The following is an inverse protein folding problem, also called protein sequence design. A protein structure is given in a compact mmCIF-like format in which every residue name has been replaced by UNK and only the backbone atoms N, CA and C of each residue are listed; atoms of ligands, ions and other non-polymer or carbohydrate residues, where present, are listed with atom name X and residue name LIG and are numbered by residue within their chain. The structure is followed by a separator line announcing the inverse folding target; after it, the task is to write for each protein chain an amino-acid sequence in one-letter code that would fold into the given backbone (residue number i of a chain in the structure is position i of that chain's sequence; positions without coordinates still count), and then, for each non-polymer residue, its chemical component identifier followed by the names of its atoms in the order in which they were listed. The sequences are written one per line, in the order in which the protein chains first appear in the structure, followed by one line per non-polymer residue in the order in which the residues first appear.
data_IF_146435686823
#
_entry.id   IF_146435686823
#
_cell.length_a   1.000
_cell.length_b   1.000
_cell.length_c   1.000
_cell.angle_alpha   90.00
_cell.angle_beta   90.00
_cell.angle_gamma   90.00
#
_symmetry.space_group_name_H-M   'P 1'
#
loop_
_entity.id
_entity.type
_entity.pdbx_description
1 polymer ?
#
# COMPACT_ATOMS: atom_id res chain seq x y z
N UNK A 1 14.82 -19.42 -18.15
CA UNK A 1 15.40 -18.20 -17.04
C UNK A 1 14.90 -16.91 -17.54
N UNK A 2 15.16 -16.12 -18.84
CA UNK A 2 13.95 -15.11 -19.35
C UNK A 2 12.55 -15.39 -19.09
N UNK A 3 11.90 -16.66 -19.90
CA UNK A 3 10.49 -17.23 -20.10
C UNK A 3 9.89 -16.88 -18.27
N UNK A 4 10.55 -18.07 -17.93
CA UNK A 4 10.04 -17.77 -16.23
C UNK A 4 10.02 -16.27 -15.38
N UNK A 5 10.93 -15.34 -15.75
CA UNK A 5 10.63 -14.06 -15.12
C UNK A 5 9.37 -13.58 -15.82
N UNK A 6 8.81 -13.47 -17.08
CA UNK A 6 7.87 -13.24 -17.56
C UNK A 6 6.39 -13.32 -17.11
N UNK A 7 6.49 -15.23 -16.72
CA UNK A 7 5.27 -15.51 -16.64
C UNK A 7 4.51 -15.55 -15.43
N UNK A 8 5.40 -14.88 -14.23
CA UNK A 8 5.08 -14.49 -13.14
C UNK A 8 4.17 -13.62 -12.88
N UNK A 9 2.93 -13.50 -13.12
CA UNK A 9 2.06 -12.55 -12.84
C UNK A 9 1.58 -11.54 -11.50
N UNK A 10 2.26 -12.02 -10.48
CA UNK A 10 1.67 -11.15 -9.11
C UNK A 10 2.84 -10.55 -8.81
N UNK A 11 2.96 -9.65 -9.26
CA UNK A 11 3.98 -8.48 -8.65
C UNK A 11 2.81 -7.87 -8.73
N UNK A 12 3.63 -6.80 -7.19
CA UNK A 12 2.89 -5.44 -6.77
C UNK A 12 2.81 -4.24 -7.55
N UNK A 13 3.54 -4.41 -8.44
CA UNK A 13 3.76 -3.45 -10.09
C UNK A 13 4.69 -2.25 -8.89
N UNK A 14 5.13 -1.18 -9.92
CA UNK A 14 5.88 -0.07 -9.79
C UNK A 14 5.21 0.86 -8.34
N UNK A 15 6.13 1.57 -7.57
CA UNK A 15 7.21 1.13 -7.24
C UNK A 15 7.79 -0.11 -7.29
N UNK A 16 7.54 -1.23 -6.26
CA UNK A 16 7.51 -2.81 -5.76
C UNK A 16 8.53 -3.76 -6.53
N UNK A 17 7.71 -3.52 -7.69
CA UNK A 17 7.60 -4.30 -8.53
C UNK A 17 8.22 -3.91 -9.81
N UNK A 18 10.19 -4.24 -10.35
CA UNK A 18 10.03 -3.48 -11.60
C UNK A 18 10.12 -4.86 -12.94
N UNK A 19 9.29 -6.07 -12.88
CA UNK A 19 8.80 -6.49 -13.68
C UNK A 19 9.94 -6.84 -14.93
N UNK A 20 9.34 -5.15 -15.69
CA UNK A 20 9.48 -4.80 -17.16
C UNK A 20 11.08 -4.28 -17.26
N UNK A 21 11.38 -3.74 -16.15
CA UNK A 21 12.67 -3.45 -16.31
C UNK A 21 13.78 -4.73 -15.78
N UNK A 22 13.58 -5.74 -15.00
CA UNK A 22 13.96 -6.81 -14.60
C UNK A 22 14.45 -7.87 -16.38
N UNK A 23 12.98 -7.64 -16.89
CA UNK A 23 12.89 -8.89 -17.94
C UNK A 23 13.89 -8.16 -18.51
N UNK A 24 13.67 -6.40 -18.95
CA UNK A 24 14.49 -5.91 -20.17
C UNK A 24 16.02 -6.02 -19.95
N UNK A 25 16.50 -5.95 -18.57
CA UNK A 25 17.77 -6.40 -18.14
C UNK A 25 18.34 -7.73 -18.24
N UNK A 26 17.56 -8.88 -17.92
CA UNK A 26 17.84 -10.01 -18.39
C UNK A 26 17.80 -10.60 -19.78
N UNK A 27 17.60 -9.43 -21.03
CA UNK A 27 17.60 -9.45 -21.82
C UNK A 27 18.76 -8.90 -22.71
N UNK A 28 19.01 -7.67 -22.09
CA UNK A 28 20.65 -7.30 -22.33
C UNK A 28 21.75 -8.41 -21.89
N UNK A 29 21.64 -8.80 -20.85
CA UNK A 29 22.37 -9.70 -20.09
C UNK A 29 22.70 -11.15 -21.54
N UNK A 30 21.53 -11.46 -21.68
CA UNK A 30 21.32 -12.63 -22.66
C UNK A 30 21.94 -12.41 -23.99
N UNK A 31 21.53 -11.13 -24.26
CA UNK A 31 22.27 -10.71 -25.79
C UNK A 31 24.00 -10.63 -25.64
N UNK A 32 24.63 -10.06 -24.76
CA UNK A 32 26.00 -9.95 -24.42
C UNK A 32 26.56 -10.99 -24.01
N UNK A 33 26.33 -12.55 -23.64
CA UNK A 33 26.48 -13.87 -23.45
C UNK A 33 26.33 -14.09 -24.82
N UNK A 34 25.47 -14.41 -25.41
CA UNK A 34 25.28 -14.91 -27.00
C UNK A 34 26.08 -14.00 -27.97
N UNK A 35 26.34 -12.43 -27.98
CA UNK A 35 27.28 -12.23 -28.80
C UNK A 35 28.52 -12.65 -28.48
N UNK A 36 28.93 -13.09 -27.28
CA UNK A 36 30.42 -13.52 -26.95
C UNK A 36 30.56 -15.18 -27.21
N UNK A 37 29.42 -15.73 -27.17
CA UNK A 37 29.48 -17.24 -27.82
C UNK A 37 29.26 -17.46 -29.48
N UNK A 38 28.81 -16.55 -30.05
CA UNK A 38 28.22 -16.96 -31.34
C UNK A 38 29.50 -16.85 -32.45
N UNK A 39 30.61 -16.40 -31.97
CA UNK A 39 31.81 -16.57 -32.91
C UNK A 39 32.99 -17.43 -32.78
N UNK A 40 32.38 -18.45 -31.51
CA UNK A 40 33.25 -19.37 -31.03
C UNK A 40 32.62 -20.27 -31.63
N UNK A 41 31.32 -20.60 -32.19
CA UNK A 41 30.51 -21.55 -32.95
C UNK A 41 30.40 -21.34 -34.65
N UNK A 42 31.09 -22.25 -35.16
CA UNK A 42 30.98 -22.45 -36.95
C UNK A 42 29.88 -23.07 -36.95
N UNK A 43 28.75 -22.01 -37.15
CA UNK A 43 27.28 -21.65 -37.41
C UNK A 43 27.30 -22.35 -38.93
N UNK A 44 26.99 -23.66 -39.13
CA UNK A 44 26.94 -23.32 -40.47
C UNK A 44 25.43 -23.53 -41.59
N UNK A 45 24.46 -23.28 -40.66
CA UNK A 45 23.34 -22.92 -41.76
C UNK A 45 22.46 -21.72 -40.51
N UNK A 46 22.76 -20.75 -40.01
CA UNK A 46 22.43 -19.82 -39.18
C UNK A 46 20.84 -19.91 -39.26
N UNK A 47 20.04 -19.58 -40.28
CA UNK A 47 18.60 -19.67 -40.29
C UNK A 47 18.13 -20.43 -39.84
N UNK A 48 18.28 -21.79 -40.02
CA UNK A 48 17.79 -22.86 -38.90
C UNK A 48 18.69 -23.17 -37.54
N UNK A 49 19.46 -22.54 -37.34
CA UNK A 49 20.29 -22.50 -35.50
C UNK A 49 19.37 -21.57 -34.51
N UNK A 50 19.09 -22.24 -33.95
CA UNK A 50 17.46 -21.19 -32.74
C UNK A 50 18.22 -20.26 -31.58
N UNK A 51 20.09 -20.48 -31.39
CA UNK A 51 20.39 -19.69 -31.14
C UNK A 51 21.02 -18.45 -31.93
N UNK A 52 21.04 -18.47 -32.91
CA UNK A 52 20.84 -17.61 -34.05
C UNK A 52 19.76 -16.58 -34.49
N UNK A 53 18.80 -17.20 -34.36
CA UNK A 53 17.16 -16.56 -34.29
C UNK A 53 16.91 -15.80 -32.60
N UNK A 54 17.51 -16.32 -31.65
CA UNK A 54 17.36 -15.97 -30.62
C UNK A 54 17.96 -14.57 -30.47
N UNK A 55 19.15 -14.86 -30.69
CA UNK A 55 19.92 -13.21 -31.24
C UNK A 55 19.49 -12.58 -31.58
N UNK A 56 18.81 -12.33 -32.71
CA UNK A 56 18.49 -11.51 -33.53
C UNK A 56 16.80 -10.68 -32.96
N UNK A 57 15.94 -11.86 -32.62
CA UNK A 57 15.03 -11.26 -31.80
C UNK A 57 15.16 -10.12 -30.93
N UNK A 58 16.39 -10.92 -29.54
CA UNK A 58 16.74 -9.70 -28.59
C UNK A 58 17.63 -8.64 -29.07
N UNK A 59 18.18 -8.76 -30.07
CA UNK A 59 19.29 -7.77 -30.83
C UNK A 59 18.09 -6.56 -30.87
N UNK A 60 16.78 -7.08 -31.74
CA UNK A 60 15.96 -6.25 -32.14
C UNK A 60 15.22 -4.96 -30.99
N UNK A 61 15.12 -5.71 -29.57
CA UNK A 61 14.64 -5.26 -28.52
C UNK A 61 15.82 -4.44 -27.88
N UNK A 62 16.86 -4.88 -27.65
CA UNK A 62 17.86 -4.46 -27.19
C UNK A 62 18.71 -3.23 -27.54
N UNK A 63 18.60 -3.23 -29.06
CA UNK A 63 19.35 -2.07 -29.81
C UNK A 63 18.05 -0.87 -30.02
N UNK A 64 17.14 -1.32 -29.34
CA UNK A 64 16.33 0.17 -30.08
C UNK A 64 16.18 0.92 -29.02
N UNK A 65 16.43 2.26 -29.62
CA UNK A 65 16.83 3.14 -29.18
C UNK A 65 15.74 4.19 -28.39
N UNK A 66 14.77 3.65 -28.75
CA UNK A 66 13.48 4.34 -28.12
C UNK A 66 12.87 3.46 -27.01
N UNK A 67 13.55 2.46 -27.23
CA UNK A 67 12.86 1.93 -25.70
C UNK A 67 14.12 1.48 -24.69
N UNK A 68 15.11 1.93 -25.13
CA UNK A 68 16.54 2.26 -24.38
C UNK A 68 16.06 4.20 -23.87
N UNK A 69 15.68 4.83 -24.29
CA UNK A 69 15.26 6.42 -23.66
C UNK A 69 13.81 6.13 -22.80
N UNK A 70 13.34 5.13 -22.82
CA UNK A 70 12.11 4.99 -22.01
C UNK A 70 12.43 4.11 -20.28
N UNK A 71 13.62 3.01 -20.74
CA UNK A 71 14.21 2.36 -19.69
C UNK A 71 15.07 3.82 -19.00
N UNK A 72 16.16 4.39 -19.07
CA UNK A 72 16.28 5.22 -18.69
C UNK A 72 15.14 6.35 -18.03
N UNK A 73 13.87 6.73 -18.77
CA UNK A 73 13.37 7.18 -17.99
C UNK A 73 12.99 6.64 -16.74
N UNK A 74 12.65 5.53 -16.91
CA UNK A 74 12.26 4.97 -15.93
C UNK A 74 12.98 4.66 -14.19
N UNK A 75 13.97 4.34 -15.21
CA UNK A 75 15.30 4.17 -14.11
C UNK A 75 15.66 5.38 -13.16
N UNK A 76 15.38 6.79 -13.56
CA UNK A 76 15.54 7.93 -13.21
C UNK A 76 14.19 7.89 -12.29
N UNK A 77 12.97 7.64 -12.27
CA UNK A 77 11.84 8.03 -11.87
C UNK A 77 12.19 6.71 -10.62
N UNK A 78 12.65 5.65 -10.89
CA UNK A 78 12.75 4.45 -9.87
C UNK A 78 13.74 5.08 -8.92
N UNK A 79 14.92 5.82 -8.92
CA UNK A 79 15.64 6.21 -8.35
C UNK A 79 15.59 7.54 -7.16
N UNK A 80 14.65 8.14 -8.07
CA UNK A 80 13.71 9.19 -7.00
C UNK A 80 13.07 8.58 -6.25
N UNK A 81 12.40 7.48 -6.41
CA UNK A 81 11.62 6.93 -5.52
C UNK A 81 11.96 6.12 -4.52
N UNK A 82 13.64 5.87 -5.05
CA UNK A 82 14.50 5.20 -3.65
C UNK A 82 14.81 6.24 -2.59
N UNK A 83 15.33 7.05 -3.17
CA UNK A 83 15.93 8.53 -2.72
C UNK A 83 14.63 8.83 -1.89
N UNK A 84 13.51 9.14 -2.07
CA UNK A 84 12.40 9.21 -1.18
C UNK A 84 11.93 8.79 0.01
N UNK A 85 12.37 6.92 -0.47
CA UNK A 85 12.02 5.99 0.56
C UNK A 85 13.30 6.00 1.80
N UNK A 86 14.75 6.58 1.42
CA UNK A 86 15.36 6.73 2.10
C UNK A 86 15.54 7.81 3.26
N UNK A 87 14.65 9.21 2.56
CA UNK A 87 14.35 10.32 3.38
C UNK A 87 13.51 10.27 3.68
N UNK A 88 12.74 9.45 3.53
CA UNK A 88 11.26 8.73 5.16
C UNK A 88 11.88 7.90 5.80
N UNK A 89 12.94 7.40 5.67
CA UNK A 89 13.71 6.68 6.55
C UNK A 89 12.80 4.93 6.46
N UNK A 90 12.18 4.63 5.30
CA UNK A 90 11.77 3.64 4.94
C UNK A 90 12.58 2.39 4.37
N UNK A 91 11.72 1.24 5.36
CA UNK A 91 13.39 0.28 4.81
C UNK A 91 12.95 -0.71 3.70
N UNK A 92 13.90 -1.28 2.33
CA UNK A 92 13.57 -1.74 1.12
C UNK A 92 12.90 -3.41 1.99
N UNK A 93 12.10 -3.42 0.98
CA UNK A 93 11.20 -4.46 1.15
C UNK A 93 12.08 -5.90 0.64
N UNK A 94 13.21 -6.02 0.60
CA UNK A 94 14.02 -7.13 0.40
C UNK A 94 14.58 -7.29 1.80
N UNK A 95 14.96 -6.87 2.80
CA UNK A 95 14.35 -7.09 4.15
C UNK A 95 13.65 -7.85 4.65
N UNK A 96 13.73 -9.42 5.69
CA UNK A 96 12.58 -10.00 4.91
C UNK A 96 11.48 -10.03 6.32
N UNK A 97 11.65 -8.28 7.08
CA UNK A 97 10.41 -8.08 7.80
C UNK A 97 9.67 -6.67 7.63
N UNK A 98 9.33 -6.82 5.93
CA UNK A 98 8.23 -5.98 5.10
C UNK A 98 8.76 -4.44 5.45
N UNK A 99 7.72 -3.27 4.91
CA UNK A 99 7.86 -2.37 4.29
C UNK A 99 8.70 -1.20 5.36
N UNK A 100 7.79 -1.40 6.73
CA UNK A 100 8.73 -0.67 8.06
C UNK A 100 8.72 -1.42 9.12
N UNK A 101 10.08 -1.66 9.42
CA UNK A 101 10.96 -1.75 10.58
C UNK A 101 10.60 -0.36 11.41
N UNK A 102 9.89 0.70 11.22
CA UNK A 102 9.40 1.61 11.81
C UNK A 102 9.42 1.21 13.58
N UNK A 103 10.40 1.35 14.25
CA UNK A 103 10.10 1.27 15.78
C UNK A 103 9.25 2.15 16.42
N UNK A 104 8.35 1.14 17.03
CA UNK A 104 6.74 1.98 17.47
C UNK A 104 6.57 3.14 18.43
N UNK A 105 8.70 3.20 18.40
CA UNK A 105 8.45 4.07 19.66
C UNK A 105 9.49 5.46 18.64
N UNK A 106 8.71 5.63 17.59
CA UNK A 106 9.33 7.46 17.51
C UNK A 106 10.06 8.39 18.06
N UNK A 107 11.34 8.67 18.19
CA UNK A 107 11.49 9.84 19.20
C UNK A 107 11.29 11.19 18.45
N UNK A 108 11.25 12.08 19.34
CA UNK A 108 11.43 13.67 18.95
C UNK A 108 12.53 13.72 17.69
N UNK A 109 13.61 13.40 18.02
CA UNK A 109 15.06 13.51 17.00
C UNK A 109 14.73 12.96 15.94
N UNK A 110 14.41 11.75 15.85
CA UNK A 110 14.12 10.48 14.68
C UNK A 110 13.43 11.74 13.73
N UNK A 111 12.41 12.23 13.67
CA UNK A 111 10.84 12.92 13.68
C UNK A 111 12.23 14.59 12.93
N UNK A 112 12.70 15.01 13.56
CA UNK A 112 13.51 16.02 13.23
C UNK A 112 14.21 15.50 12.21
N UNK A 113 15.18 14.53 12.46
CA UNK A 113 16.20 14.15 11.13
C UNK A 113 15.22 13.94 10.03
N UNK A 114 14.27 13.11 10.09
CA UNK A 114 13.22 12.46 9.06
C UNK A 114 12.75 13.99 8.50
N UNK A 115 12.45 15.09 9.09
CA UNK A 115 12.10 16.19 8.26
C UNK A 115 12.93 16.68 7.68
N UNK A 116 14.00 17.07 8.30
CA UNK A 116 15.30 17.49 7.71
C UNK A 116 15.89 16.70 6.52
N UNK A 117 15.82 15.53 6.40
CA UNK A 117 16.12 14.56 5.12
C UNK A 117 15.09 14.84 3.90
N UNK A 118 13.54 14.94 4.20
CA UNK A 118 13.07 14.72 3.24
C UNK A 118 12.92 16.44 2.69
N UNK A 119 12.74 17.90 3.42
CA UNK A 119 13.19 18.60 2.97
C UNK A 119 14.80 18.81 2.06
N UNK A 120 15.25 18.49 2.56
CA UNK A 120 16.74 18.29 1.49
C UNK A 120 16.42 17.54 -0.08
N UNK A 121 15.95 16.54 0.54
CA UNK A 121 15.26 15.74 -0.84
C UNK A 121 14.43 16.77 -1.44
N UNK A 122 13.67 17.67 -0.91
CA UNK A 122 12.68 18.67 -1.89
C UNK A 122 13.38 19.45 -2.64
N UNK A 123 14.69 19.83 -1.85
CA UNK A 123 15.64 20.71 -2.64
C UNK A 123 16.38 20.54 -3.69
N UNK A 124 17.12 19.10 -3.13
CA UNK A 124 17.14 18.42 -5.07
C UNK A 124 16.57 18.00 -5.81
N UNK A 125 15.38 17.85 -5.33
CA UNK A 125 14.51 17.93 -6.71
C UNK A 125 13.87 19.07 -7.37
N UNK A 126 14.00 20.28 -7.14
CA UNK A 126 14.29 21.50 -7.39
C UNK A 126 15.42 21.68 -8.12
N UNK A 127 16.56 21.80 -7.79
CA UNK A 127 17.30 21.66 -8.56
C UNK A 127 17.36 21.01 -9.57
N UNK A 128 16.98 19.79 -9.45
CA UNK A 128 17.13 18.99 -11.05
C UNK A 128 16.21 18.90 -12.17
N UNK A 129 14.92 20.13 -11.28
CA UNK A 129 13.99 20.99 -12.51
C UNK A 129 14.87 21.63 -13.24
N UNK A 130 15.61 22.39 -12.14
CA UNK A 130 16.20 23.72 -13.12
C UNK A 130 17.64 23.23 -14.16
N UNK A 131 18.07 21.88 -13.84
CA UNK A 131 19.16 21.03 -14.76
C UNK A 131 18.55 20.68 -15.76
N UNK A 132 17.48 20.06 -15.82
CA UNK A 132 16.84 19.14 -16.68
C UNK A 132 16.02 19.73 -18.10
N UNK A 133 16.23 19.84 -18.72
CA UNK A 133 15.66 20.01 -20.11
C UNK A 133 13.74 19.07 -20.91
N UNK A 134 13.99 17.81 -19.54
CA UNK A 134 13.20 17.43 -19.98
C UNK A 134 11.63 17.50 -19.13
N UNK A 135 10.79 17.71 -20.35
CA UNK A 135 9.43 17.97 -19.52
C UNK A 135 8.75 16.88 -18.67
N UNK A 136 9.10 16.19 -19.68
CA UNK A 136 8.41 14.91 -18.84
C UNK A 136 8.85 14.78 -17.07
N UNK A 137 10.15 14.64 -16.76
CA UNK A 137 10.84 14.44 -15.96
C UNK A 137 10.28 15.51 -14.82
N UNK A 138 10.66 16.73 -15.58
CA UNK A 138 10.02 17.95 -15.07
C UNK A 138 8.49 18.07 -13.89
N UNK A 139 7.61 17.81 -14.91
CA UNK A 139 6.90 17.62 -14.46
C UNK A 139 6.50 16.05 -13.31
N UNK A 140 7.06 15.07 -13.57
CA UNK A 140 7.42 13.88 -12.28
C UNK A 140 7.88 14.67 -11.07
N UNK A 141 9.06 15.21 -10.95
CA UNK A 141 9.53 15.95 -9.79
C UNK A 141 8.51 16.71 -9.33
N UNK A 142 7.79 17.92 -10.26
CA UNK A 142 6.74 18.89 -9.62
C UNK A 142 5.88 18.00 -9.28
N UNK A 143 5.52 16.30 -9.48
CA UNK A 143 4.21 16.33 -8.51
C UNK A 143 4.87 15.26 -7.49
N UNK A 144 6.02 15.21 -7.68
CA UNK A 144 6.40 14.33 -5.97
C UNK A 144 6.05 15.59 -5.14
N UNK A 145 6.83 16.93 -5.48
CA UNK A 145 7.36 17.75 -4.51
C UNK A 145 5.78 18.25 -3.74
N UNK A 146 4.83 18.45 -5.33
CA UNK A 146 3.40 19.07 -5.09
C UNK A 146 2.70 17.31 -3.48
N UNK A 147 2.86 16.26 -3.72
CA UNK A 147 2.25 15.16 -2.93
C UNK A 147 3.35 15.47 -1.61
N UNK A 148 4.23 15.25 -1.37
CA UNK A 148 5.37 15.50 0.20
C UNK A 148 4.62 17.04 0.78
N UNK A 149 3.98 18.00 -0.09
CA UNK A 149 3.67 19.19 0.34
C UNK A 149 1.96 18.88 0.96
N UNK A 150 0.98 18.20 0.37
CA UNK A 150 -0.39 17.76 0.33
C UNK A 150 0.06 17.13 1.77
N UNK A 151 0.74 16.23 1.59
CA UNK A 151 0.74 15.18 2.82
C UNK A 151 1.58 15.48 4.18
N UNK A 152 2.50 16.51 3.87
CA UNK A 152 3.37 16.93 5.08
C UNK A 152 2.70 16.75 6.18
N UNK A 153 1.75 17.81 6.63
CA UNK A 153 1.16 17.45 7.54
C UNK A 153 0.99 16.20 8.57
N UNK A 154 0.01 15.11 7.44
CA UNK A 154 0.00 13.78 8.27
C UNK A 154 0.87 12.89 7.93
N UNK A 155 2.27 13.12 7.37
CA UNK A 155 3.58 12.14 7.49
C UNK A 155 4.40 13.16 8.97
N UNK A 156 4.07 14.41 9.00
CA UNK A 156 4.67 14.62 10.37
C UNK A 156 3.83 15.28 11.28
N UNK A 157 2.90 14.49 12.18
CA UNK A 157 2.30 14.92 12.76
C UNK A 157 2.69 15.13 14.22
N UNK A 158 2.95 15.90 14.94
CA UNK A 158 3.15 16.58 16.47
C UNK A 158 2.63 15.52 17.54
N UNK A 159 3.87 15.03 18.12
CA UNK A 159 3.72 14.17 19.47
C UNK A 159 2.16 14.55 20.48
N UNK A 160 1.68 13.83 20.39
CA UNK A 160 0.09 14.44 21.09
C UNK A 160 0.81 14.25 23.00
N UNK A 161 0.61 15.43 23.64
CA UNK A 161 0.83 14.93 24.90
C UNK A 161 -0.61 14.91 25.83
N UNK A 162 -0.32 13.73 26.92
CA UNK A 162 -1.94 13.02 27.50
C UNK A 162 -1.46 12.90 28.69
N UNK A 163 -2.27 12.82 29.72
CA UNK A 163 -2.16 13.59 31.64
C UNK A 163 -2.84 11.85 31.41
N UNK A 164 -1.52 10.99 32.24
CA UNK A 164 -2.76 9.35 32.76
C UNK A 164 -2.35 8.87 33.93
N UNK A 165 -3.36 9.51 34.91
CA UNK A 165 -3.20 9.06 36.15
C UNK A 165 -2.07 10.45 36.64
N UNK A 166 -2.33 11.84 36.52
CA UNK A 166 -1.91 12.82 36.86
C UNK A 166 0.29 12.94 35.78
N UNK A 167 0.45 12.03 35.37
CA UNK A 167 1.52 11.87 34.81
C UNK A 167 1.58 12.22 33.76
N UNK A 168 2.58 13.33 32.95
CA UNK A 168 2.17 13.87 31.47
C UNK A 168 3.43 12.76 30.37
N UNK A 169 2.39 12.08 29.92
CA UNK A 169 2.63 11.01 28.71
C UNK A 169 2.96 11.63 27.14
N UNK A 170 3.85 11.37 26.29
CA UNK A 170 4.36 11.54 25.06
C UNK A 170 3.75 10.43 23.94
N UNK A 171 2.58 10.71 23.35
CA UNK A 171 2.28 9.47 22.49
C UNK A 171 3.10 9.78 20.80
N UNK A 172 3.77 9.44 20.37
CA UNK A 172 4.14 9.62 18.92
C UNK A 172 3.26 9.08 18.45
N UNK A 173 2.24 9.54 16.72
CA UNK A 173 1.95 9.57 16.02
C UNK A 173 2.41 8.65 15.65
N UNK A 174 1.66 7.30 14.91
CA UNK A 174 2.74 6.52 13.74
C UNK A 174 2.01 7.12 12.33
N UNK A 175 3.15 6.76 11.28
CA UNK A 175 3.72 7.57 10.75
C UNK A 175 2.90 6.73 9.38
N UNK A 176 3.05 5.50 9.22
CA UNK A 176 2.26 4.57 8.45
C UNK A 176 1.37 3.29 8.69
N UNK A 177 0.21 3.32 8.10
CA UNK A 177 -0.86 2.41 8.07
C UNK A 177 -0.48 0.80 8.55
N UNK A 178 0.89 0.56 8.76
CA UNK A 178 1.61 -1.01 8.95
C UNK A 178 0.65 -1.67 9.89
N UNK A 179 0.28 -0.98 11.35
CA UNK A 179 -0.16 -1.50 12.41
C UNK A 179 -1.22 -1.90 11.93
N UNK A 180 -2.49 -1.16 11.40
CA UNK A 180 -3.47 -1.82 10.59
C UNK A 180 -3.93 -2.37 9.59
N UNK A 181 -2.59 -2.54 8.66
CA UNK A 181 -2.53 -3.52 7.76
C UNK A 181 -1.93 -5.23 8.59
N UNK A 182 -1.23 -5.02 9.20
CA UNK A 182 -0.55 -6.24 9.87
C UNK A 182 -2.13 -6.91 11.42
N UNK A 183 -2.78 -6.10 11.13
CA UNK A 183 -4.01 -6.20 12.15
C UNK A 183 -4.75 -6.72 10.97
N UNK A 184 -5.20 -6.56 10.19
CA UNK A 184 -6.40 -7.18 8.99
C UNK A 184 -5.51 -8.42 8.04
N UNK A 185 -4.43 -7.98 8.38
CA UNK A 185 -3.98 -9.59 7.37
C UNK A 185 -3.69 -10.47 8.52
N UNK A 186 -3.58 -10.38 9.72
CA UNK A 186 -3.63 -11.66 11.33
C UNK A 186 -5.06 -11.77 11.21
N UNK A 187 -5.78 -10.93 10.84
CA UNK A 187 -7.46 -11.38 10.78
C UNK A 187 -8.40 -11.89 9.90
N UNK A 188 -8.11 -11.99 8.32
CA UNK A 188 -8.15 -12.49 7.41
C UNK A 188 -7.28 -14.06 7.49
N UNK A 189 -5.83 -14.14 7.96
CA UNK A 189 -5.33 -15.15 8.45
C UNK A 189 -6.40 -16.57 9.23
N UNK A 190 -6.50 -15.69 9.87
CA UNK A 190 -7.16 -16.23 11.24
C UNK A 190 -8.98 -16.68 10.56
N UNK A 191 -9.64 -16.10 9.58
CA UNK A 191 -10.43 -15.81 9.37
C UNK A 191 -10.50 -17.43 7.76
N UNK A 192 -9.61 -17.18 7.69
CA UNK A 192 -8.93 -18.56 6.30
C UNK A 192 -8.86 -19.89 6.98
N UNK A 193 -8.23 -19.62 8.09
CA UNK A 193 -7.91 -21.06 8.96
C UNK A 193 -9.04 -21.76 9.32
N UNK A 194 -10.31 -21.26 10.25
CA UNK A 194 -11.44 -21.46 10.49
C UNK A 194 -12.47 -22.02 9.76
N UNK A 195 -12.13 -21.00 8.91
CA UNK A 195 -13.80 -21.03 7.94
C UNK A 195 -12.93 -21.65 6.38
N UNK A 196 -12.09 -21.84 6.09
CA UNK A 196 -11.62 -22.04 4.88
C UNK A 196 -11.97 -21.20 3.63
N UNK A 197 -11.78 -19.65 3.94
CA UNK A 197 -12.59 -18.67 2.83
C UNK A 197 -11.82 -17.68 2.64
N UNK A 198 -11.97 -17.55 1.30
CA UNK A 198 -11.01 -16.61 0.93
C UNK A 198 -11.27 -14.99 0.49
N UNK A 199 -12.57 -15.05 0.91
CA UNK A 199 -13.20 -13.52 0.54
C UNK A 199 -13.15 -12.52 1.97
N UNK A 200 -11.89 -12.00 1.28
CA UNK A 200 -11.83 -10.25 2.22
C UNK A 200 -13.65 -9.70 2.99
N UNK A 201 -13.91 -9.69 1.67
CA UNK A 201 -15.02 -8.94 1.98
C UNK A 201 -16.13 -9.59 3.05
N UNK A 202 -16.48 -11.22 3.00
CA UNK A 202 -16.90 -11.75 3.79
C UNK A 202 -16.66 -11.84 5.36
N UNK A 203 -15.34 -12.09 5.47
CA UNK A 203 -14.90 -11.49 6.31
C UNK A 203 -15.42 -10.43 7.50
N UNK A 204 -15.03 -9.10 6.30
CA UNK A 204 -15.29 -8.01 6.89
C UNK A 204 -16.60 -7.66 7.50
N UNK A 205 -17.53 -8.32 6.94
CA UNK A 205 -19.16 -8.16 7.14
C UNK A 205 -19.51 -9.08 8.22
N UNK A 206 -18.88 -9.59 8.51
CA UNK A 206 -19.10 -10.73 9.44
C UNK A 206 -18.01 -10.59 10.47
N UNK A 207 -17.46 -9.24 10.54
CA UNK A 207 -16.32 -9.24 12.20
C UNK A 207 -17.35 -8.59 13.34
N UNK A 208 -17.30 -9.30 14.38
CA UNK A 208 -18.26 -8.68 15.32
C UNK A 208 -17.39 -7.56 15.71
N UNK A 209 -18.44 -6.85 16.40
CA UNK A 209 -18.49 -5.20 16.86
C UNK A 209 -17.88 -4.88 18.17
N UNK A 210 -17.87 -6.05 18.69
CA UNK A 210 -17.01 -6.22 20.00
C UNK A 210 -14.99 -6.13 19.35
N UNK A 211 -14.94 -6.14 18.58
CA UNK A 211 -13.47 -6.98 17.66
C UNK A 211 -12.20 -5.75 17.99
N UNK A 212 -13.01 -4.52 17.74
CA UNK A 212 -11.96 -3.47 18.00
C UNK A 212 -11.39 -2.90 18.90
N UNK A 213 -12.04 -3.52 20.13
CA UNK A 213 -12.40 -3.40 21.44
C UNK A 213 -11.73 -4.36 22.20
N UNK A 214 -11.92 -5.90 21.98
CA UNK A 214 -11.00 -6.63 22.46
C UNK A 214 -9.51 -6.40 22.43
N UNK A 215 -9.50 -6.09 20.35
CA UNK A 215 -7.61 -6.10 20.13
C UNK A 215 -7.11 -4.55 21.02
N UNK A 216 -7.93 -3.66 21.07
CA UNK A 216 -7.34 -2.83 22.27
C UNK A 216 -7.15 -3.42 23.51
N UNK A 217 -7.72 -3.71 24.19
CA UNK A 217 -7.74 -4.28 25.38
C UNK A 217 -6.90 -5.00 25.98
N UNK A 218 -5.87 -5.93 24.28
CA UNK A 218 -4.72 -6.52 24.81
C UNK A 218 -3.64 -5.57 24.54
N UNK A 219 -3.61 -4.00 24.07
CA UNK A 219 -2.60 -3.45 24.21
C UNK A 219 -2.65 -2.62 26.13
N UNK A 220 -1.44 -2.95 26.67
CA UNK A 220 -1.68 -2.18 28.28
C UNK A 220 -1.98 -0.84 28.18
N UNK A 221 -0.60 0.20 26.89
CA UNK A 221 -1.02 1.49 27.02
C UNK A 221 -2.44 2.02 26.85
N UNK A 222 -3.01 1.69 25.95
CA UNK A 222 -4.15 1.21 25.75
C UNK A 222 -5.55 1.36 26.92
N UNK A 223 -5.08 0.30 27.85
CA UNK A 223 -5.86 0.03 28.72
C UNK A 223 -5.72 1.09 30.19
N UNK A 224 -4.12 1.61 30.15
CA UNK A 224 -3.98 2.17 31.02
C UNK A 224 -4.24 3.97 30.98
N UNK A 225 -4.63 4.09 29.19
CA UNK A 225 -4.94 5.18 29.04
C UNK A 225 -6.27 5.89 29.15
N UNK A 226 -7.44 4.54 28.80
CA UNK A 226 -8.68 4.64 28.99
C UNK A 226 -9.48 4.53 30.02
N UNK A 227 -8.59 3.12 30.71
CA UNK A 227 -9.20 2.75 32.44
C UNK A 227 -7.98 3.09 33.49
N UNK A 228 -7.00 3.76 33.29
CA UNK A 228 -6.30 4.24 34.26
C UNK A 228 -5.23 3.01 35.02
N UNK A 229 -6.30 1.94 34.82
CA UNK A 229 -5.34 -0.08 35.56
C UNK A 229 -6.37 -0.57 35.17
N UNK A 230 -5.91 -1.87 34.62
CA UNK A 230 -6.36 -2.98 34.46
C UNK A 230 -7.67 -3.59 35.73
N UNK A 231 -7.20 -3.08 36.71
CA UNK A 231 -8.59 -3.66 37.52
C UNK A 231 -9.76 -2.94 37.39
N UNK A 232 -9.65 -1.82 37.22
CA UNK A 232 -10.84 -0.81 36.80
C UNK A 232 -11.22 -1.33 35.73
N UNK A 233 -11.24 -1.80 34.97
CA UNK A 233 -11.88 -2.29 33.04
C UNK A 233 -13.91 -3.07 33.76
N UNK A 234 -13.47 -3.89 34.82
CA UNK A 234 -14.87 -4.50 35.02
C UNK A 234 -16.02 -3.19 35.95
N UNK A 235 -15.18 -2.21 36.68
CA UNK A 235 -15.74 -0.94 37.15
C UNK A 235 -16.61 -0.18 36.13
N UNK A 236 -15.69 -0.02 35.19
CA UNK A 236 -15.85 1.04 34.15
C UNK A 236 -17.30 0.61 33.68
N UNK A 237 -17.12 -1.17 33.20
CA UNK A 237 -18.05 -1.62 32.32
C UNK A 237 -19.56 -2.10 33.11
N UNK A 238 -18.83 -2.03 34.32
CA UNK A 238 -20.84 -2.03 35.05
C UNK A 238 -21.55 -0.51 35.48
N UNK A 239 -20.73 0.83 34.88
CA UNK A 239 -21.09 1.54 35.02
C UNK A 239 -21.73 1.94 33.44
N UNK A 240 -21.70 1.59 32.65
CA UNK A 240 -22.42 1.40 31.34
C UNK A 240 -24.06 1.23 31.07
N UNK A 241 -24.90 2.04 30.69
CA UNK A 241 -26.39 2.19 30.81
C UNK A 241 -26.41 0.85 29.72
N UNK A 242 -27.11 -0.54 30.03
CA UNK A 242 -27.66 -1.31 29.61
C UNK A 242 -28.68 -0.99 28.80
N UNK A 243 -29.59 -0.24 28.66
CA UNK A 243 -30.72 0.14 28.57
C UNK A 243 -30.08 1.35 26.69
N UNK A 244 -29.07 1.81 27.15
CA UNK A 244 -28.07 2.62 25.66
C UNK A 244 -27.83 1.38 25.18
N UNK A 245 -27.47 0.31 25.77
CA UNK A 245 -26.68 -0.66 24.63
C UNK A 245 -27.75 -1.58 23.59
N UNK A 246 -28.62 -1.62 24.90
CA UNK A 246 -30.00 -2.53 24.21
C UNK A 246 -30.78 -1.45 23.01
N UNK A 247 -30.89 0.08 22.95
CA UNK A 247 -31.16 0.49 21.91
C UNK A 247 -30.19 0.65 20.95
N UNK A 248 -29.22 1.05 21.45
CA UNK A 248 -28.20 0.82 20.05
C UNK A 248 -28.28 -0.60 19.00
N UNK A 249 -28.09 -1.99 19.94
CA UNK A 249 -28.56 -3.21 19.19
C UNK A 249 -30.17 -3.19 18.92
N UNK A 250 -30.75 -2.61 18.66
CA UNK A 250 -32.07 -2.89 18.53
C UNK A 250 -32.08 -1.83 17.24
N UNK A 251 -31.51 -0.91 17.40
CA UNK A 251 -31.23 -0.03 15.74
C UNK A 251 -30.63 -0.27 14.80
N UNK A 252 -29.28 -0.86 15.46
CA UNK A 252 -28.34 -2.16 14.61
C UNK A 252 -29.31 -3.32 13.95
N UNK A 253 -29.93 -3.88 14.68
CA UNK A 253 -30.60 -5.29 14.02
C UNK A 253 -31.81 -4.20 12.99
N UNK A 254 -32.52 -3.41 13.15
CA UNK A 254 -33.49 -2.71 12.47
C UNK A 254 -32.60 -2.68 11.15
N UNK A 255 -31.96 -1.41 11.52
CA UNK A 255 -31.01 -1.38 9.87
C UNK A 255 -30.39 -2.92 8.95
N UNK A 256 -29.90 -3.36 10.15
CA UNK A 256 -29.34 -4.83 9.02
C UNK A 256 -30.50 -5.64 8.63
N UNK A 257 -32.01 -6.02 9.71
CA UNK A 257 -32.98 -6.47 8.42
C UNK A 257 -33.60 -5.49 6.86
N UNK A 258 -33.27 -4.31 6.98
CA UNK A 258 -33.75 -3.66 5.67
C UNK A 258 -32.93 -4.28 5.18
N UNK A 259 -31.39 -4.00 5.12
CA UNK A 259 -30.88 -4.62 4.19
C UNK A 259 -30.48 -5.99 3.24
N UNK A 260 -30.99 -6.84 4.63
CA UNK A 260 -31.14 -8.37 4.39
C UNK A 260 -32.66 -8.46 3.79
N UNK A 261 -33.58 -7.59 3.94
CA UNK A 261 -35.37 -8.08 3.02
C UNK A 261 -34.96 -8.48 1.95
N UNK A 262 -35.27 -9.91 1.85
CA UNK A 262 -35.92 -10.40 0.41
C UNK A 262 -36.33 -9.33 -0.30
N UNK A 263 -36.82 -8.19 -0.33
CA UNK A 263 -37.79 -7.08 -0.86
C UNK A 263 -36.91 -6.04 -1.75
N UNK A 264 -36.15 -5.48 -0.88
CA UNK A 264 -34.63 -4.72 -1.35
C UNK A 264 -33.99 -5.87 -2.44
N UNK A 265 -33.28 -7.51 -1.82
CA UNK A 265 -33.12 -8.17 -3.08
C UNK A 265 -33.41 -8.22 -4.46
N UNK A 266 -35.27 -8.51 -4.13
CA UNK A 266 -35.93 -8.71 -5.45
C UNK A 266 -35.82 -7.42 -5.69
N UNK A 267 -35.87 -6.29 -5.31
CA UNK A 267 -35.83 -5.03 -6.41
C UNK A 267 -34.76 -4.68 -6.87
N UNK A 268 -33.12 -4.71 -6.56
CA UNK A 268 -32.11 -4.60 -6.90
C UNK A 268 -31.46 -5.53 -8.14
N UNK A 269 -32.37 -7.09 -7.89
CA UNK A 269 -31.99 -8.04 -9.08
C UNK A 269 -33.42 -7.88 -10.23
N UNK A 270 -34.17 -6.45 -9.92
CA UNK A 270 -34.64 -6.03 -11.12
C UNK A 270 -34.36 -5.59 -12.40
N UNK A 271 -34.55 -6.32 -13.66
CA UNK A 271 -33.80 -5.48 -14.79
C UNK A 271 -33.59 -4.05 -14.85
N UNK A 272 -35.07 -4.02 -14.35
CA UNK A 272 -35.48 -2.13 -14.74
C UNK A 272 -35.38 -1.40 -13.16
N UNK A 273 -34.47 -1.88 -12.68
CA UNK A 273 -33.89 -0.95 -11.46
C UNK A 273 -34.24 0.29 -11.29
N UNK A 274 -33.12 0.72 -12.56
CA UNK A 274 -32.29 1.82 -13.18
C UNK A 274 -33.28 2.57 -12.86
N UNK A 275 -34.37 2.38 -14.00
CA UNK A 275 -35.74 3.17 -14.74
C UNK A 275 -36.48 3.77 -12.90
N UNK A 276 -37.03 2.68 -12.03
CA UNK A 276 -37.74 2.79 -11.33
C UNK A 276 -36.93 3.82 -10.08
N UNK A 277 -35.44 3.35 -10.12
CA UNK A 277 -34.62 4.45 -9.10
C UNK A 277 -35.02 5.76 -9.82
N UNK A 278 -34.38 6.54 -11.10
CA UNK A 278 -34.70 7.12 -11.68
C UNK A 278 -35.83 8.07 -10.97
N UNK A 279 -37.33 7.06 -11.67
CA UNK A 279 -38.56 7.77 -11.23
C UNK A 279 -38.98 8.32 -9.91
N UNK A 280 -38.49 7.25 -8.95
CA UNK A 280 -38.51 7.66 -7.95
C UNK A 280 -38.09 8.91 -6.91
N UNK A 281 -37.06 9.26 -7.78
CA UNK A 281 -35.91 10.03 -7.54
C UNK A 281 -36.83 11.80 -8.47
N UNK A 282 -37.28 11.49 -9.65
CA UNK A 282 -38.39 12.56 -10.00
C UNK A 282 -39.58 12.73 -9.64
N UNK A 283 -40.36 11.71 -8.88
CA UNK A 283 -41.23 11.89 -8.03
C UNK A 283 -41.39 12.63 -6.92
N UNK A 284 -39.97 12.66 -6.25
CA UNK A 284 -39.42 13.09 -4.67
C UNK A 284 -39.07 14.45 -5.10
N UNK A 285 -38.78 14.93 -6.22
CA UNK A 285 -38.56 16.56 -6.57
C UNK A 285 -39.18 17.01 -7.29
N UNK A 286 -40.61 16.75 -7.56
CA UNK A 286 -41.59 17.40 -7.65
C UNK A 286 -42.66 17.53 -6.61
#
# INVERSE_FOLDING_TARGET
WILDYGSNADGYGFPFDHRHLNFYNRLKTAYSLIKEVIPLYSIKNKNRNIIWKLYHQIKEIVENSALEKKVEKYEIKLAVFSQLRDALGTVPRNVNNGLSQMKETGTHKELKTIKRAVAGFRTDLRQKIKNTDDKSLCNHYKKVIKKLKEHGKKLFSDPMTVYVNGEKRTIFILRTNNILEQHFRRFNYSCRRIHGNHSVRRNLENIPEQLPMVENLKNPNYVQLIFGDENKIAEKFAKVDKNIITEMRNNLKTKQKIYSSNKIKKTIRNPDFKKLLIDSFASAAS
#
